data_IF_641472239665
#
_entry.id   IF_641472239665
#
_cell.length_a   1.000
_cell.length_b   1.000
_cell.length_c   1.000
_cell.angle_alpha   90.00
_cell.angle_beta   90.00
_cell.angle_gamma   90.00
#
_symmetry.space_group_name_H-M   'P 1'
#
loop_
_entity.id
_entity.type
_entity.pdbx_description
1 polymer ?
#
# COMPACT_ATOMS: atom_id res chain seq x y z
N UNK A 1 -2.88 -8.22 -32.66
CA UNK A 1 -4.11 -8.49 -31.06
C UNK A 1 -3.45 -9.79 -31.10
N UNK A 2 -3.97 -10.45 -32.04
CA UNK A 2 -3.08 -12.38 -31.79
C UNK A 2 -1.73 -12.34 -30.33
N UNK A 3 -0.94 -11.31 -31.04
CA UNK A 3 0.37 -11.68 -30.21
C UNK A 3 0.22 -10.86 -28.88
N UNK A 4 -0.17 -10.28 -28.09
CA UNK A 4 -0.62 -9.43 -27.37
C UNK A 4 -1.40 -10.37 -26.32
N UNK A 5 -2.34 -11.37 -26.69
CA UNK A 5 -3.10 -11.91 -26.17
C UNK A 5 -1.86 -13.50 -25.52
N UNK A 6 -1.48 -13.82 -26.53
CA UNK A 6 -0.38 -15.09 -26.28
C UNK A 6 0.53 -14.98 -25.75
N UNK A 7 1.53 -13.68 -25.24
CA UNK A 7 2.21 -12.80 -24.06
C UNK A 7 1.31 -12.95 -22.66
N UNK A 8 0.10 -12.74 -22.70
CA UNK A 8 -0.21 -12.88 -21.67
C UNK A 8 -0.74 -13.75 -21.16
N UNK A 9 -1.06 -15.19 -22.17
CA UNK A 9 -1.82 -15.99 -21.56
C UNK A 9 -0.28 -17.12 -21.33
N UNK A 10 1.07 -16.87 -21.76
CA UNK A 10 2.07 -17.16 -21.29
C UNK A 10 2.57 -16.91 -20.32
N UNK A 11 2.35 -15.71 -19.91
CA UNK A 11 2.62 -15.02 -18.51
C UNK A 11 1.91 -15.45 -17.32
N UNK A 12 0.38 -15.79 -17.29
CA UNK A 12 -0.32 -16.27 -16.79
C UNK A 12 -0.23 -17.54 -16.39
N UNK A 13 0.38 -18.31 -17.58
CA UNK A 13 0.81 -19.87 -17.29
C UNK A 13 1.81 -20.12 -16.22
N UNK A 14 2.96 -18.98 -16.78
CA UNK A 14 4.39 -19.24 -15.88
C UNK A 14 3.98 -19.07 -14.01
N UNK A 15 3.48 -18.13 -14.33
CA UNK A 15 2.72 -17.62 -12.30
C UNK A 15 2.00 -18.63 -12.44
N UNK A 16 0.94 -19.43 -13.25
CA UNK A 16 0.25 -20.73 -12.14
C UNK A 16 1.14 -21.36 -12.20
N UNK A 17 2.08 -21.92 -12.98
CA UNK A 17 3.55 -22.62 -12.87
C UNK A 17 3.85 -23.08 -11.44
N UNK A 18 4.32 -21.43 -11.24
CA UNK A 18 5.21 -20.94 -9.90
C UNK A 18 4.39 -21.11 -8.58
N UNK A 19 3.09 -20.38 -8.80
CA UNK A 19 2.14 -20.97 -7.76
C UNK A 19 1.67 -21.94 -6.92
N UNK A 20 1.82 -23.01 -8.29
CA UNK A 20 1.66 -24.26 -8.18
C UNK A 20 2.51 -25.25 -7.48
N UNK A 21 3.43 -24.80 -7.47
CA UNK A 21 5.15 -25.25 -7.17
C UNK A 21 5.11 -24.61 -5.82
N UNK A 22 4.79 -23.58 -5.80
CA UNK A 22 5.12 -23.13 -4.09
C UNK A 22 4.14 -23.76 -3.25
N UNK A 23 2.87 -24.18 -3.56
CA UNK A 23 1.65 -24.42 -3.39
C UNK A 23 1.86 -26.10 -2.61
N UNK A 24 2.83 -26.58 -3.63
CA UNK A 24 3.47 -27.83 -3.38
C UNK A 24 4.67 -28.34 -2.62
N UNK A 25 5.33 -27.21 -2.57
CA UNK A 25 6.44 -27.29 -1.45
C UNK A 25 5.95 -26.92 0.03
N UNK A 26 4.97 -25.93 0.28
CA UNK A 26 4.02 -25.57 1.24
C UNK A 26 3.46 -27.15 1.79
N UNK A 27 2.70 -27.66 1.15
CA UNK A 27 2.32 -28.82 1.67
C UNK A 27 3.10 -30.50 1.67
N UNK A 28 4.39 -30.22 1.01
CA UNK A 28 5.27 -30.77 2.07
C UNK A 28 5.77 -30.51 2.69
N UNK A 29 6.23 -29.20 3.21
CA UNK A 29 7.15 -28.72 3.99
C UNK A 29 5.73 -29.48 5.69
N UNK A 30 4.14 -28.58 5.32
CA UNK A 30 3.48 -28.88 6.25
C UNK A 30 3.20 -30.53 6.74
N UNK A 31 3.65 -31.47 5.95
CA UNK A 31 3.68 -32.80 6.18
C UNK A 31 5.05 -33.32 6.87
N UNK A 32 5.72 -32.52 6.52
CA UNK A 32 6.97 -32.91 7.43
C UNK A 32 6.51 -32.31 9.00
N UNK A 33 6.48 -31.11 9.27
CA UNK A 33 6.01 -30.21 10.32
C UNK A 33 4.78 -31.79 10.92
N UNK A 34 4.14 -32.02 10.47
CA UNK A 34 3.35 -32.80 10.81
C UNK A 34 3.85 -33.95 11.63
N UNK A 35 5.04 -34.43 11.41
CA UNK A 35 5.83 -35.84 11.98
C UNK A 35 6.92 -35.05 12.87
N UNK A 36 7.05 -34.00 13.12
CA UNK A 36 8.09 -33.13 14.41
C UNK A 36 7.56 -33.66 16.00
N UNK A 37 7.76 -34.27 15.94
CA UNK A 37 7.72 -34.75 17.57
C UNK A 37 8.32 -33.87 18.71
N UNK A 38 8.87 -32.96 18.65
CA UNK A 38 9.28 -32.10 19.55
C UNK A 38 7.98 -31.08 19.19
N UNK A 39 7.74 -30.21 20.19
CA UNK A 39 6.31 -29.45 20.11
C UNK A 39 7.45 -27.91 19.76
N UNK A 40 8.54 -27.61 20.48
CA UNK A 40 9.16 -26.57 20.11
C UNK A 40 9.40 -26.14 18.38
N UNK A 41 10.06 -27.39 17.95
CA UNK A 41 10.68 -26.89 16.45
C UNK A 41 9.29 -27.13 16.15
N UNK A 42 8.32 -27.82 16.19
CA UNK A 42 7.33 -27.70 15.61
C UNK A 42 6.03 -26.22 15.59
N UNK A 43 6.30 -25.38 16.73
CA UNK A 43 5.68 -24.33 16.66
C UNK A 43 6.75 -23.66 15.67
N UNK A 44 7.60 -23.34 15.88
CA UNK A 44 9.10 -22.90 15.29
C UNK A 44 8.28 -22.67 13.80
N UNK A 45 8.62 -23.93 12.68
CA UNK A 45 8.21 -24.40 11.78
C UNK A 45 6.64 -23.83 11.48
N UNK A 46 5.75 -24.04 12.10
CA UNK A 46 4.74 -23.34 12.19
C UNK A 46 4.21 -21.26 11.93
N UNK A 47 5.36 -21.03 12.37
CA UNK A 47 5.26 -19.05 11.73
C UNK A 47 6.32 -19.14 11.05
N UNK A 48 7.37 -20.26 10.87
CA UNK A 48 8.12 -19.60 9.66
C UNK A 48 7.43 -20.14 8.40
N UNK A 49 6.12 -20.72 8.37
CA UNK A 49 5.10 -21.05 6.96
C UNK A 49 4.19 -19.88 7.39
N UNK A 50 3.96 -19.64 8.47
CA UNK A 50 2.69 -18.47 8.54
C UNK A 50 3.79 -16.97 8.09
N UNK A 51 4.56 -16.70 8.02
CA UNK A 51 5.42 -15.64 7.88
C UNK A 51 5.61 -15.92 6.30
N UNK A 52 5.60 -16.94 5.14
CA UNK A 52 5.57 -17.12 3.83
C UNK A 52 4.24 -17.10 3.24
N UNK A 53 3.33 -17.60 3.64
CA UNK A 53 1.94 -17.47 3.54
C UNK A 53 1.73 -15.85 3.79
N UNK A 54 1.87 -15.12 4.20
CA UNK A 54 1.64 -13.35 4.89
C UNK A 54 2.08 -12.93 3.71
N UNK A 55 3.47 -12.94 3.31
CA UNK A 55 4.18 -12.35 2.26
C UNK A 55 3.69 -12.66 0.79
N UNK A 56 3.15 -13.93 0.63
CA UNK A 56 2.39 -14.24 -0.74
C UNK A 56 1.28 -13.22 -0.82
N UNK A 57 0.18 -13.26 0.50
CA UNK A 57 -0.73 -12.43 0.38
C UNK A 57 -1.04 -10.94 0.44
N UNK A 58 0.19 -10.47 0.72
CA UNK A 58 0.24 -9.46 0.85
C UNK A 58 1.15 -9.02 -0.50
N UNK A 59 1.19 -10.03 -1.49
CA UNK A 59 1.48 -8.94 -2.96
C UNK A 59 0.71 -8.68 -3.72
N UNK A 60 1.04 -7.00 -4.10
CA UNK A 60 0.00 -6.08 -4.47
C UNK A 60 0.86 -6.21 -6.33
N UNK A 61 0.41 -6.39 -7.16
CA UNK A 61 0.65 -6.45 -8.72
C UNK A 61 -0.64 -4.73 -9.12
N UNK A 62 0.31 -3.75 -9.49
CA UNK A 62 -0.96 -2.43 -10.16
C UNK A 62 -0.14 -2.52 -11.66
N UNK A 63 0.85 -3.14 -11.94
CA UNK A 63 0.89 -2.87 -13.39
C UNK A 63 2.54 -1.69 -13.24
N UNK A 64 2.60 -1.48 -12.18
CA UNK A 64 3.80 -0.67 -11.71
C UNK A 64 5.13 -0.86 -10.69
N UNK A 65 6.24 -1.14 -11.24
CA UNK A 65 6.98 -2.27 -10.59
C UNK A 65 7.63 -1.57 -9.58
N UNK A 66 7.46 0.04 -9.49
CA UNK A 66 8.11 0.37 -8.20
C UNK A 66 6.87 0.74 -6.99
N UNK A 67 5.60 1.06 -7.56
CA UNK A 67 4.56 0.79 -6.60
C UNK A 67 4.45 -0.34 -6.09
N UNK A 68 4.12 -1.18 -6.96
CA UNK A 68 3.89 -2.78 -6.69
C UNK A 68 4.84 -3.10 -5.16
N UNK A 69 6.45 -3.03 -5.63
CA UNK A 69 7.49 -2.81 -4.29
C UNK A 69 7.05 -2.29 -3.29
N UNK A 70 6.56 -1.37 -3.36
CA UNK A 70 5.92 -0.34 -2.34
C UNK A 70 4.49 -0.49 -1.19
N UNK A 71 3.70 -1.07 -2.15
CA UNK A 71 2.46 -1.39 -2.34
C UNK A 71 2.27 -2.81 -1.09
N UNK A 72 3.66 -3.62 -2.01
CA UNK A 72 3.54 -4.69 -0.96
C UNK A 72 4.37 -4.77 0.21
N UNK A 73 4.54 -4.15 0.32
CA UNK A 73 5.85 -4.12 1.85
C UNK A 73 4.91 -3.32 2.80
N UNK A 74 4.36 -2.69 2.38
CA UNK A 74 3.53 -1.43 3.50
C UNK A 74 2.34 -2.74 3.51
N UNK A 75 1.28 -2.97 2.63
CA UNK A 75 0.61 -4.26 2.90
C UNK A 75 0.84 -5.59 3.69
N UNK A 76 2.32 -5.97 3.65
CA UNK A 76 2.72 -7.10 4.62
C UNK A 76 2.29 -6.23 5.98
N UNK A 77 3.17 -5.26 6.03
CA UNK A 77 3.40 -4.79 7.55
C UNK A 77 2.32 -4.37 7.96
N UNK A 78 0.84 -4.17 7.22
CA UNK A 78 -0.19 -3.44 7.55
C UNK A 78 -1.04 -5.43 8.13
N UNK A 79 -0.60 -6.08 7.71
CA UNK A 79 -1.21 -7.52 8.32
C UNK A 79 -0.59 -7.86 8.98
N UNK A 80 0.79 -7.40 9.78
CA UNK A 80 1.59 -7.84 10.87
C UNK A 80 1.20 -7.25 12.08
N UNK A 81 0.26 -6.10 11.91
CA UNK A 81 -0.36 -5.05 12.53
C UNK A 81 -1.31 -5.04 12.97
N UNK A 82 -2.80 -6.15 12.46
CA UNK A 82 -4.05 -5.48 12.66
C UNK A 82 -4.60 -4.63 11.50
N UNK A 83 -3.79 -4.10 10.56
CA UNK A 83 -4.65 -3.36 9.65
C UNK A 83 -5.11 -3.73 8.62
N UNK A 84 -6.60 -3.17 8.14
CA UNK A 84 -6.73 -3.55 6.77
C UNK A 84 -6.54 -2.35 6.03
N UNK A 85 -5.54 -3.00 4.87
CA UNK A 85 -5.31 -1.97 4.07
C UNK A 85 -5.88 -2.44 2.56
N UNK A 86 -6.76 -1.71 2.01
CA UNK A 86 -7.49 -2.11 0.31
C UNK A 86 -6.67 -1.01 -0.51
N UNK A 87 -6.75 -1.90 -1.41
CA UNK A 87 -5.82 -0.85 -3.18
C UNK A 87 -6.98 -1.37 -3.90
N UNK A 88 -7.10 -0.43 -5.10
CA UNK A 88 -7.70 -0.10 -5.99
C UNK A 88 -7.09 0.40 -6.86
N UNK A 89 -5.96 0.08 -7.61
CA UNK A 89 -4.91 1.03 -8.31
C UNK A 89 -4.60 0.87 -9.96
N UNK A 90 -4.70 1.41 -10.49
CA UNK A 90 -4.14 1.44 -12.12
C UNK A 90 -3.03 1.86 -11.87
N UNK A 91 -1.80 1.17 -11.75
CA UNK A 91 -0.21 1.84 -11.57
C UNK A 91 0.70 2.12 -12.99
N UNK A 92 -0.49 1.59 -14.22
CA UNK A 92 0.20 1.57 -15.36
C UNK A 92 0.29 3.39 -15.96
N UNK A 93 -0.77 3.87 -15.01
CA UNK A 93 -1.25 5.13 -15.20
C UNK A 93 -0.28 6.12 -14.62
N UNK A 94 1.04 5.49 -14.00
CA UNK A 94 2.11 6.27 -13.22
C UNK A 94 3.69 6.27 -14.22
N UNK A 95 3.35 5.68 -15.06
CA UNK A 95 4.84 5.58 -16.39
C UNK A 95 5.14 6.76 -16.54
N UNK A 96 4.39 8.14 -16.57
CA UNK A 96 4.58 9.77 -16.50
C UNK A 96 5.59 10.15 -15.40
N UNK A 97 5.98 9.26 -14.33
CA UNK A 97 6.56 9.77 -13.16
C UNK A 97 7.85 9.30 -12.97
N UNK A 98 8.43 10.49 -12.25
CA UNK A 98 9.77 9.37 -11.78
C UNK A 98 9.58 8.68 -10.64
N UNK A 99 10.84 7.47 -10.97
CA UNK A 99 10.78 6.36 -9.51
C UNK A 99 10.58 7.09 -8.30
N UNK A 100 11.51 8.04 -7.85
CA UNK A 100 12.02 8.81 -6.54
C UNK A 100 10.73 9.36 -6.53
N UNK A 101 10.08 10.02 -6.94
CA UNK A 101 8.63 10.75 -6.70
C UNK A 101 7.28 9.94 -6.78
N UNK A 102 7.38 8.71 -6.91
CA UNK A 102 6.26 7.69 -6.75
C UNK A 102 6.19 7.24 -5.63
N UNK A 103 8.22 7.09 -4.68
CA UNK A 103 8.14 6.44 -4.25
C UNK A 103 7.97 7.25 -2.75
N UNK A 104 8.70 8.81 -2.99
CA UNK A 104 8.43 9.72 -2.10
C UNK A 104 6.62 10.14 -1.61
N UNK A 105 5.73 10.40 -3.13
CA UNK A 105 4.16 10.67 -3.01
C UNK A 105 3.73 9.10 -2.35
N UNK A 106 3.84 7.91 -2.36
CA UNK A 106 3.19 6.57 -1.74
C UNK A 106 3.62 6.50 -0.41
N UNK A 107 4.89 6.49 -0.43
CA UNK A 107 6.01 6.56 0.81
C UNK A 107 5.12 6.97 2.21
N UNK A 108 5.06 8.39 1.62
CA UNK A 108 4.73 9.31 2.72
C UNK A 108 3.32 9.19 2.63
N UNK A 109 2.67 9.25 2.06
CA UNK A 109 1.38 8.66 1.83
C UNK A 109 0.51 8.00 3.28
N UNK A 110 0.84 6.58 2.51
CA UNK A 110 0.57 5.15 3.57
C UNK A 110 1.05 5.66 4.68
N UNK A 111 2.48 5.95 4.98
CA UNK A 111 2.55 6.15 6.27
C UNK A 111 2.17 6.92 7.14
N UNK A 112 1.75 7.90 6.64
CA UNK A 112 1.15 9.03 7.48
C UNK A 112 -0.39 8.21 7.98
N UNK A 113 -1.13 7.33 6.68
CA UNK A 113 -2.28 6.63 7.32
C UNK A 113 -1.84 5.78 8.36
N UNK A 114 -0.93 4.75 8.02
CA UNK A 114 -0.74 3.80 9.16
C UNK A 114 -0.23 4.54 10.22
N UNK A 115 0.59 5.48 10.54
CA UNK A 115 0.69 5.93 12.10
C UNK A 115 -0.59 6.73 12.50
N UNK A 116 -1.71 7.51 11.37
CA UNK A 116 -2.90 7.88 12.48
C UNK A 116 -4.01 6.19 12.47
N UNK A 117 -3.51 5.42 12.00
CA UNK A 117 -4.36 4.26 12.51
C UNK A 117 -3.75 3.28 13.40
N UNK A 118 -2.54 3.07 13.78
CA UNK A 118 -2.09 2.39 14.85
C UNK A 118 -2.10 2.93 15.87
N UNK A 119 -2.89 4.56 16.12
CA UNK A 119 -3.27 5.07 17.73
C UNK A 119 -4.39 4.80 17.73
N UNK A 120 -5.27 3.79 17.18
CA UNK A 120 -6.43 3.42 17.39
C UNK A 120 -6.80 1.67 17.91
N UNK A 121 -7.05 2.09 19.34
CA UNK A 121 -6.82 0.67 19.88
C UNK A 121 -8.43 -0.66 19.30
N UNK A 122 -8.97 -0.23 18.54
CA UNK A 122 -9.87 -1.08 18.11
C UNK A 122 -9.43 -1.48 16.86
N UNK A 123 -8.76 -2.85 16.12
CA UNK A 123 -7.96 -3.11 15.12
C UNK A 123 -9.10 -3.12 13.94
N UNK A 124 -10.38 -3.48 14.42
CA UNK A 124 -11.57 -3.91 13.19
C UNK A 124 -11.42 -1.77 12.85
N UNK A 125 -11.36 -0.86 13.47
CA UNK A 125 -11.04 0.46 13.00
C UNK A 125 -10.34 0.80 12.52
N UNK A 126 -8.95 -0.07 12.50
CA UNK A 126 -8.02 0.64 11.68
C UNK A 126 -7.74 -0.18 9.82
N UNK A 127 -8.60 0.97 9.12
CA UNK A 127 -8.95 1.03 7.91
C UNK A 127 -8.35 2.06 7.21
N UNK A 128 -7.98 1.55 5.51
CA UNK A 128 -6.88 2.18 5.03
C UNK A 128 -7.23 1.73 3.47
N UNK A 129 -7.97 2.59 2.72
CA UNK A 129 -8.09 2.63 1.45
C UNK A 129 -7.41 3.70 0.42
N UNK A 130 -6.54 2.89 -0.43
CA UNK A 130 -5.89 3.70 -1.37
C UNK A 130 -6.40 3.47 -2.80
N UNK A 131 -6.73 4.22 -3.65
CA UNK A 131 -7.43 4.36 -4.66
C UNK A 131 -6.39 5.17 -5.54
N UNK A 132 -6.16 5.05 -7.27
CA UNK A 132 -5.47 5.44 -8.13
C UNK A 132 -6.06 4.72 -9.00
N UNK A 133 -6.91 6.03 -9.87
CA UNK A 133 -7.46 5.82 -11.25
C UNK A 133 -7.25 7.25 -11.72
N UNK A 134 -7.73 6.93 -13.22
CA UNK A 134 -7.40 7.70 -14.11
C UNK A 134 -8.91 7.87 -14.72
N UNK A 135 -9.40 9.91 -14.53
CA UNK A 135 -10.76 9.67 -15.39
C UNK A 135 -9.94 10.78 -16.05
N UNK A 136 -10.43 11.22 -17.36
CA UNK A 136 -10.26 11.92 -18.80
C UNK A 136 -8.95 12.08 -18.69
N UNK A 137 -8.83 13.28 -18.72
CA UNK A 137 -7.06 13.58 -18.39
C UNK A 137 -6.39 13.88 -17.37
N UNK A 138 -7.01 13.47 -16.09
CA UNK A 138 -6.33 13.30 -14.66
C UNK A 138 -6.12 12.03 -13.86
N UNK A 139 -5.02 11.95 -13.65
CA UNK A 139 -4.92 10.71 -12.57
C UNK A 139 -5.52 11.30 -11.22
N UNK A 140 -6.25 10.57 -10.58
CA UNK A 140 -6.72 10.67 -9.18
C UNK A 140 -6.05 10.00 -8.39
N UNK A 141 -5.38 10.34 -7.06
CA UNK A 141 -4.80 9.42 -6.16
C UNK A 141 -5.30 10.05 -4.95
N UNK A 142 -6.00 8.83 -4.31
CA UNK A 142 -7.03 9.06 -3.12
C UNK A 142 -6.67 8.33 -1.58
N UNK A 143 -6.54 8.69 -0.77
CA UNK A 143 -5.79 7.35 0.56
C UNK A 143 -6.89 8.03 1.52
N UNK A 144 -7.66 6.88 2.15
CA UNK A 144 -8.34 7.13 2.93
C UNK A 144 -8.21 6.84 3.94
N UNK A 145 -8.15 7.10 5.48
CA UNK A 145 -7.85 6.34 6.55
C UNK A 145 -8.73 6.91 7.94
N UNK A 146 -9.12 5.98 8.60
CA UNK A 146 -10.14 6.31 9.85
C UNK A 146 -9.41 7.29 10.62
N UNK A 147 -9.74 8.03 11.71
CA UNK A 147 -9.16 8.41 12.61
C UNK A 147 -10.06 9.61 13.74
N UNK A 148 -9.60 8.78 14.71
CA UNK A 148 -10.43 9.29 15.63
C UNK A 148 -9.91 10.98 16.53
N UNK A 149 -8.80 11.15 15.98
CA UNK A 149 -8.78 12.47 16.57
C UNK A 149 -9.03 13.57 16.47
N UNK A 150 -9.11 14.69 17.07
CA UNK A 150 -9.67 15.86 17.10
C UNK A 150 -9.27 16.66 15.91
N UNK A 151 -8.89 16.03 14.69
CA UNK A 151 -8.10 17.08 13.89
C UNK A 151 -8.71 17.77 13.26
N UNK A 152 -8.82 19.29 13.62
CA UNK A 152 -9.68 20.07 13.03
C UNK A 152 -8.64 20.58 11.63
N UNK A 153 -9.12 20.29 10.36
CA UNK A 153 -9.01 20.30 8.45
C UNK A 153 -9.27 21.55 8.16
N UNK A 154 -10.36 22.09 8.85
CA UNK A 154 -11.93 22.69 7.96
C UNK A 154 -10.99 24.28 7.30
N UNK A 155 -9.78 24.68 7.86
CA UNK A 155 -9.19 26.04 7.02
C UNK A 155 -8.76 25.81 5.82
N UNK A 156 -8.86 24.14 5.41
CA UNK A 156 -8.45 24.01 3.62
C UNK A 156 -6.73 23.93 3.61
N UNK A 157 -6.35 24.68 4.49
CA UNK A 157 -4.59 24.71 4.71
C UNK A 157 -3.98 23.38 5.50
N UNK A 158 -3.24 22.81 5.05
CA UNK A 158 -2.56 21.63 5.40
C UNK A 158 -1.96 21.91 6.84
N UNK A 159 -1.88 21.30 7.54
CA UNK A 159 -1.65 21.30 9.02
C UNK A 159 -0.52 21.62 9.35
N UNK A 160 0.14 23.02 9.98
CA UNK A 160 1.31 23.53 10.45
C UNK A 160 1.41 22.40 11.71
N UNK A 161 3.07 21.52 11.39
CA UNK A 161 2.97 20.95 12.55
C UNK A 161 2.68 21.30 13.95
N UNK A 162 1.36 21.42 14.71
CA UNK A 162 1.79 21.32 15.82
C UNK A 162 2.56 20.32 17.16
N UNK A 163 3.65 19.89 16.97
CA UNK A 163 4.36 19.34 17.48
C UNK A 163 5.75 19.42 17.72
N UNK A 164 6.15 19.43 18.96
CA UNK A 164 7.50 19.87 19.70
C UNK A 164 8.31 18.61 19.45
N UNK A 165 8.30 17.78 18.84
CA UNK A 165 9.41 16.27 18.36
C UNK A 165 9.37 17.10 17.18
N UNK A 166 10.39 17.79 16.48
CA UNK A 166 10.86 18.33 15.42
C UNK A 166 11.65 17.38 14.63
N UNK A 167 11.63 16.40 14.32
CA UNK A 167 12.45 15.24 13.73
C UNK A 167 12.13 14.62 12.40
N UNK A 168 10.90 14.67 12.01
CA UNK A 168 10.36 13.96 11.28
C UNK A 168 8.97 14.34 10.47
N UNK A 169 7.75 14.45 10.77
CA UNK A 169 6.59 14.64 10.71
C UNK A 169 6.06 15.98 9.64
N UNK A 170 6.72 16.88 9.78
CA UNK A 170 6.48 17.87 8.65
C UNK A 170 6.92 17.84 7.51
N UNK A 171 8.02 16.74 7.32
CA UNK A 171 8.47 17.13 5.21
C UNK A 171 7.82 15.98 4.99
N UNK A 172 7.04 14.74 5.53
CA UNK A 172 6.15 13.93 4.40
C UNK A 172 5.21 14.69 3.70
N UNK A 173 4.34 15.59 4.29
CA UNK A 173 3.25 16.81 3.37
C UNK A 173 3.69 17.38 2.40
N UNK A 174 4.59 18.13 3.39
CA UNK A 174 5.65 18.76 2.24
C UNK A 174 6.10 18.47 0.96
N UNK A 175 7.01 16.81 1.17
CA UNK A 175 7.33 16.41 0.07
C UNK A 175 5.96 15.75 -1.19
N UNK A 176 4.88 15.68 -0.39
CA UNK A 176 3.96 15.24 -1.37
C UNK A 176 3.34 15.87 -1.94
N UNK A 177 3.27 17.30 -1.38
CA UNK A 177 2.27 18.39 -2.03
C UNK A 177 3.57 19.18 -3.20
N UNK A 178 5.21 19.05 -2.84
CA UNK A 178 6.14 19.38 -3.69
C UNK A 178 6.03 18.91 -5.03
N UNK A 179 6.05 17.19 -4.98
CA UNK A 179 5.46 16.51 -5.92
C UNK A 179 4.20 16.58 -6.78
N UNK A 180 3.50 16.60 -6.52
CA UNK A 180 1.87 17.14 -6.84
C UNK A 180 2.21 18.49 -7.72
N UNK A 181 2.86 19.41 -7.24
CA UNK A 181 2.72 20.50 -7.85
C UNK A 181 4.12 20.49 -9.00
N UNK A 182 4.97 19.56 -8.67
CA UNK A 182 5.92 19.14 -9.95
C UNK A 182 5.59 18.90 -11.17
N UNK A 183 4.62 17.94 -10.98
CA UNK A 183 3.60 17.11 -12.33
C UNK A 183 2.22 18.40 -12.40
N UNK A 184 2.23 19.45 -11.91
CA UNK A 184 1.21 20.61 -12.48
C UNK A 184 -0.30 20.32 -11.78
N UNK A 185 -0.18 19.90 -10.79
CA UNK A 185 -1.47 18.89 -9.79
C UNK A 185 -1.58 19.94 -8.72
N UNK A 186 -2.06 18.96 -7.87
CA UNK A 186 -2.62 19.45 -6.41
C UNK A 186 -2.67 18.56 -5.54
N UNK A 187 -2.58 19.41 -4.48
CA UNK A 187 -3.17 17.87 -3.28
C UNK A 187 -4.12 18.40 -2.19
N UNK A 188 -4.28 17.91 -1.76
CA UNK A 188 -6.03 18.31 -0.75
C UNK A 188 -5.62 17.40 0.29
N UNK A 189 -6.32 18.01 1.54
CA UNK A 189 -6.11 16.81 2.63
C UNK A 189 -7.80 17.47 3.60
N UNK A 190 -8.69 16.76 3.99
CA UNK A 190 -9.66 16.67 4.58
C UNK A 190 -10.13 15.61 5.32
N UNK A 191 -11.10 16.10 6.55
CA UNK A 191 -11.46 15.20 7.43
C UNK A 191 -13.24 15.40 6.89
N UNK A 192 -13.72 14.51 7.30
CA UNK A 192 -15.30 13.80 7.41
C UNK A 192 -15.63 13.18 7.85
N UNK A 193 -16.53 13.16 9.34
CA UNK A 193 -16.69 12.82 10.19
C UNK A 193 -14.75 11.91 11.07
N UNK A 194 -15.14 10.68 11.15
CA UNK A 194 -13.72 9.84 11.77
C UNK A 194 -12.91 9.33 10.05
N UNK A 195 -12.86 10.02 8.79
CA UNK A 195 -12.56 9.70 7.66
C UNK A 195 -11.79 10.72 7.54
N UNK A 196 -10.14 10.72 7.64
CA UNK A 196 -9.26 11.78 6.89
C UNK A 196 -9.07 11.28 5.46
N UNK A 197 -9.21 12.13 3.91
CA UNK A 197 -8.79 11.54 3.32
C UNK A 197 -7.88 12.63 2.02
N UNK A 198 -7.09 11.97 2.25
CA UNK A 198 -5.46 13.12 1.07
C UNK A 198 -6.45 12.54 -0.12
N UNK A 199 -6.00 13.89 -1.23
CA UNK A 199 -6.06 13.64 -2.34
C UNK A 199 -5.14 14.14 -3.38
N UNK A 200 -4.61 13.87 -4.32
CA UNK A 200 -4.14 14.21 -5.22
C UNK A 200 -4.33 14.57 -6.65
N UNK A 201 -4.66 15.22 -7.08
CA UNK A 201 -4.95 15.27 -8.98
C UNK A 201 -4.03 15.72 -9.62
N UNK A 202 -3.51 14.83 -10.42
CA UNK A 202 -1.95 15.33 -11.78
C UNK A 202 -2.68 15.03 -12.77
N UNK A 203 -2.55 16.16 -13.43
CA UNK A 203 -2.66 16.01 -15.13
C UNK A 203 -2.11 15.13 -16.00
N UNK A 204 -2.60 13.83 -16.58
CA UNK A 204 -2.10 12.94 -17.45
C UNK A 204 -1.49 14.07 -18.60
N UNK A 205 -0.13 13.99 -19.05
CA UNK A 205 0.30 14.48 -20.13
C UNK A 205 -0.17 13.73 -21.40
N UNK A 206 -0.67 14.26 -22.50
CA UNK A 206 -1.12 13.82 -23.99
C UNK A 206 0.54 13.63 -24.38
#
# INVERSE_FOLDING_TARGET
>A
MFQLQYKQYQAYRENSEILDRKVHDLKHQLAIIQQEPDKTKKEQYLEEISEVIQTLDAKIETGNPVLDTILSQKNYYCLQNGINFTCIVQGEALHFMDVMDISALFGNAIDNAIEAVEKIDNTEQRLITLKVTSHQQFLIIRLDNYDTSSLDLSTGQLPETSKTNMDYHGFGLKSMEYVANKYGGSLTLSKEDNWVQLKIILPLQA
#
